data_IF_398172042334
#
_entry.id   IF_398172042334
#
_cell.length_a   1.000
_cell.length_b   1.000
_cell.length_c   1.000
_cell.angle_alpha   90.00
_cell.angle_beta   90.00
_cell.angle_gamma   90.00
#
_symmetry.space_group_name_H-M   'P 1'
#
loop_
_entity.id
_entity.type
_entity.pdbx_description
1 polymer ?
#
# COMPACT_ATOMS: atom_id res chain seq x y z
N UNK A 1 -61.39 -42.41 -26.95
CA UNK A 1 -62.58 -41.56 -27.57
C UNK A 1 -62.69 -40.53 -26.07
N UNK A 2 -62.68 -39.04 -27.37
CA UNK A 2 -63.86 -38.13 -26.25
C UNK A 2 -64.57 -38.15 -25.08
N UNK A 3 -63.82 -37.17 -23.97
CA UNK A 3 -64.83 -36.14 -24.21
C UNK A 3 -64.39 -34.95 -23.18
N UNK A 4 -64.86 -33.51 -23.54
CA UNK A 4 -64.75 -31.87 -23.59
C UNK A 4 -64.91 -31.38 -22.22
N UNK A 5 -63.68 -30.46 -21.90
CA UNK A 5 -64.41 -28.77 -21.80
C UNK A 5 -65.19 -28.74 -20.15
N UNK A 6 -64.80 -27.45 -19.21
CA UNK A 6 -65.30 -26.30 -18.82
C UNK A 6 -64.51 -25.63 -18.03
N UNK A 7 -64.17 -24.33 -18.01
CA UNK A 7 -64.07 -23.26 -17.47
C UNK A 7 -63.42 -23.01 -15.89
N UNK A 8 -62.28 -22.12 -16.10
CA UNK A 8 -62.28 -20.48 -15.50
C UNK A 8 -61.47 -20.55 -14.25
N UNK A 9 -60.41 -19.79 -14.23
CA UNK A 9 -60.10 -18.71 -13.28
C UNK A 9 -58.29 -18.37 -13.79
N UNK A 10 -58.44 -17.13 -14.29
CA UNK A 10 -56.78 -16.69 -14.52
C UNK A 10 -56.88 -15.08 -13.29
N UNK A 11 -55.52 -14.95 -12.70
CA UNK A 11 -54.90 -13.65 -13.31
C UNK A 11 -53.45 -13.98 -13.43
N UNK A 12 -53.06 -13.72 -14.66
CA UNK A 12 -52.06 -12.70 -14.49
C UNK A 12 -50.90 -12.73 -13.78
N UNK A 13 -49.23 -12.11 -14.35
CA UNK A 13 -48.58 -11.96 -15.37
C UNK A 13 -47.17 -12.20 -15.48
N UNK A 14 -46.13 -12.09 -16.04
CA UNK A 14 -45.49 -11.62 -17.65
C UNK A 14 -44.00 -11.70 -17.54
N UNK A 15 -43.40 -12.41 -18.44
CA UNK A 15 -42.06 -12.28 -18.89
C UNK A 15 -41.93 -11.09 -20.18
N UNK A 16 -40.24 -10.83 -19.59
CA UNK A 16 -39.95 -9.42 -20.66
C UNK A 16 -39.82 -10.21 -22.28
N UNK A 17 -39.95 -8.82 -22.91
CA UNK A 17 -38.54 -9.28 -23.56
C UNK A 17 -38.29 -7.64 -23.54
N UNK A 18 -36.98 -7.80 -25.20
CA UNK A 18 -35.71 -6.51 -25.13
C UNK A 18 -36.08 -5.92 -26.19
N UNK A 19 -36.32 -4.50 -26.52
CA UNK A 19 -35.14 -4.30 -27.55
C UNK A 19 -35.42 -2.57 -27.71
N UNK A 20 -34.22 -1.68 -28.30
CA UNK A 20 -33.49 -0.67 -29.14
C UNK A 20 -34.59 0.79 -28.93
N UNK A 21 -33.34 1.80 -28.50
CA UNK A 21 -33.06 3.24 -29.40
C UNK A 21 -33.55 3.71 -30.71
N UNK A 22 -33.83 5.31 -30.29
CA UNK A 22 -33.42 6.50 -31.17
C UNK A 22 -33.57 7.58 -30.94
N UNK A 23 -32.84 8.41 -31.46
CA UNK A 23 -32.19 10.06 -30.62
C UNK A 23 -33.08 10.89 -31.17
N UNK A 24 -32.85 12.20 -30.20
CA UNK A 24 -33.30 13.27 -30.76
C UNK A 24 -34.65 14.50 -31.11
N UNK A 25 -35.13 15.27 -30.52
CA UNK A 25 -35.52 16.70 -30.70
C UNK A 25 -35.87 17.28 -29.26
N UNK A 26 -35.22 18.64 -29.35
CA UNK A 26 -35.43 19.67 -28.49
C UNK A 26 -35.69 20.46 -29.00
N UNK A 27 -36.74 22.53 -29.43
CA UNK A 27 -36.49 23.00 -28.27
C UNK A 27 -38.30 23.60 -28.13
N UNK A 28 -38.85 24.05 -27.25
CA UNK A 28 -39.48 25.54 -26.71
C UNK A 28 -38.93 26.32 -24.85
N UNK A 29 -38.92 27.41 -25.60
CA UNK A 29 -38.60 28.09 -24.91
C UNK A 29 -39.75 28.72 -23.61
N UNK A 30 -39.26 29.19 -22.29
CA UNK A 30 -40.76 30.17 -21.96
C UNK A 30 -39.85 30.13 -19.77
N UNK A 31 -39.10 31.15 -20.03
CA UNK A 31 -39.24 32.27 -19.14
C UNK A 31 -39.34 32.18 -17.48
N UNK A 32 -38.32 32.95 -17.10
CA UNK A 32 -37.12 32.71 -15.85
C UNK A 32 -38.18 32.74 -14.33
N UNK A 33 -37.47 32.24 -13.34
CA UNK A 33 -37.37 32.89 -12.01
C UNK A 33 -36.39 32.50 -11.32
N UNK A 34 -35.82 33.66 -10.80
CA UNK A 34 -34.54 33.67 -9.97
C UNK A 34 -34.51 33.04 -8.45
N UNK A 35 -34.17 32.16 -8.66
CA UNK A 35 -32.96 31.80 -7.25
C UNK A 35 -32.31 30.21 -7.46
N UNK A 36 -31.22 30.45 -8.11
CA UNK A 36 -30.09 29.47 -8.24
C UNK A 36 -29.44 29.00 -6.53
N UNK A 37 -30.37 27.97 -6.41
CA UNK A 37 -28.57 27.22 -5.59
C UNK A 37 -27.27 27.31 -6.05
N UNK A 38 -26.60 28.87 -5.74
CA UNK A 38 -25.17 28.96 -5.65
C UNK A 38 -24.52 27.19 -6.28
N UNK A 39 -24.23 26.93 -7.15
CA UNK A 39 -23.77 25.09 -7.19
C UNK A 39 -21.96 25.94 -6.58
N UNK A 40 -22.01 24.84 -5.57
CA UNK A 40 -20.48 24.82 -4.42
C UNK A 40 -19.87 24.42 -5.63
N UNK A 41 -18.77 25.00 -6.19
CA UNK A 41 -17.49 24.62 -6.73
C UNK A 41 -17.51 23.27 -6.02
N UNK A 42 -17.51 22.24 -6.42
CA UNK A 42 -16.78 21.19 -5.93
C UNK A 42 -15.44 21.68 -5.78
N UNK A 43 -14.83 21.55 -4.41
CA UNK A 43 -13.56 21.94 -4.73
C UNK A 43 -12.48 21.47 -4.90
N UNK A 44 -11.96 20.91 -6.05
CA UNK A 44 -11.36 19.90 -6.33
C UNK A 44 -10.05 19.73 -5.68
N UNK A 45 -9.39 19.10 -4.79
CA UNK A 45 -8.35 19.34 -4.40
C UNK A 45 -7.37 18.86 -5.35
N UNK A 46 -5.87 19.86 -5.69
CA UNK A 46 -5.59 19.55 -6.41
C UNK A 46 -3.90 18.66 -6.05
N UNK A 47 -3.47 17.65 -6.91
CA UNK A 47 -2.32 16.70 -6.66
C UNK A 47 -1.36 17.46 -7.04
N UNK A 48 -0.25 17.62 -6.70
CA UNK A 48 1.05 18.24 -7.05
C UNK A 48 2.36 17.16 -6.97
N UNK A 49 2.85 17.10 -7.78
CA UNK A 49 3.88 16.44 -7.53
C UNK A 49 5.21 16.60 -6.94
N UNK A 50 5.56 16.07 -6.23
CA UNK A 50 6.43 16.37 -5.05
C UNK A 50 7.54 17.09 -5.87
N UNK A 51 8.41 16.73 -6.90
CA UNK A 51 9.00 17.94 -7.45
C UNK A 51 8.75 19.20 -7.88
N UNK A 52 7.62 19.26 -7.89
CA UNK A 52 6.97 20.62 -8.44
C UNK A 52 6.66 21.59 -6.92
N UNK A 53 6.59 21.20 -5.65
CA UNK A 53 6.21 21.44 -4.17
C UNK A 53 7.76 22.84 -4.10
N UNK A 54 6.96 23.98 -3.97
CA UNK A 54 8.46 25.03 -3.90
C UNK A 54 8.58 25.17 -2.33
N UNK A 55 9.38 25.68 -1.83
CA UNK A 55 9.68 26.14 -0.95
C UNK A 55 9.38 27.13 0.48
N UNK A 56 8.84 27.44 1.29
CA UNK A 56 8.33 28.46 1.88
C UNK A 56 9.25 29.64 2.01
N UNK A 57 8.32 31.18 1.71
CA UNK A 57 9.03 32.01 1.96
C UNK A 57 10.01 32.38 3.75
N UNK A 58 9.17 32.12 4.60
CA UNK A 58 9.43 32.18 6.10
C UNK A 58 8.87 30.96 6.78
N UNK A 59 9.63 29.13 6.42
CA UNK A 59 9.49 28.29 6.89
C UNK A 59 9.17 28.19 8.89
N UNK A 60 9.69 29.28 9.31
CA UNK A 60 10.26 29.16 10.78
C UNK A 60 8.73 29.39 11.34
N UNK A 61 7.92 30.89 10.67
CA UNK A 61 6.81 30.71 11.39
C UNK A 61 5.41 29.83 10.53
N UNK A 62 5.86 29.37 9.74
CA UNK A 62 5.10 28.30 9.25
C UNK A 62 4.67 27.27 10.16
N UNK A 63 5.61 27.16 10.18
CA UNK A 63 5.55 25.73 11.03
C UNK A 63 5.02 25.55 12.80
N UNK A 64 4.93 27.02 13.16
CA UNK A 64 4.16 26.98 14.04
C UNK A 64 2.88 26.70 14.48
N UNK A 65 2.35 26.90 13.38
CA UNK A 65 1.03 27.12 12.89
C UNK A 65 0.08 25.34 12.66
N UNK A 66 1.03 24.64 11.77
CA UNK A 66 1.07 23.16 11.43
C UNK A 66 0.56 22.47 11.87
N UNK A 67 0.37 22.21 12.97
CA UNK A 67 -0.18 21.50 13.78
C UNK A 67 -1.93 21.86 14.25
N UNK A 68 -1.95 23.20 14.06
CA UNK A 68 -3.41 23.40 14.83
C UNK A 68 -4.25 23.49 13.36
N UNK A 69 -3.49 23.81 12.39
CA UNK A 69 -3.91 23.53 10.92
C UNK A 69 -4.48 22.23 9.85
N UNK A 70 -3.73 21.65 11.04
CA UNK A 70 -4.04 20.28 10.50
C UNK A 70 -4.94 19.46 11.50
N UNK A 71 -5.32 20.20 12.46
CA UNK A 71 -6.39 19.89 13.45
C UNK A 71 -7.42 20.20 13.21
N UNK A 72 -7.60 20.79 12.10
CA UNK A 72 -8.85 21.65 11.29
C UNK A 72 -10.20 20.24 11.02
N UNK A 73 -11.14 20.97 11.94
CA UNK A 73 -12.58 20.59 10.76
C UNK A 73 -13.14 20.66 9.22
N UNK A 74 -12.76 21.52 8.98
CA UNK A 74 -12.67 21.55 7.37
C UNK A 74 -11.46 20.95 6.84
N UNK A 75 -11.90 19.87 5.77
CA UNK A 75 -10.84 18.18 4.98
C UNK A 75 -10.44 19.41 4.19
N UNK A 76 -10.74 19.95 3.48
CA UNK A 76 -9.87 20.76 2.73
C UNK A 76 -8.86 21.47 3.03
N UNK A 77 -8.97 22.40 4.50
CA UNK A 77 -7.64 22.73 4.99
C UNK A 77 -7.10 21.47 5.53
N UNK A 78 -7.47 20.86 6.10
CA UNK A 78 -6.42 19.44 6.68
C UNK A 78 -5.44 19.09 4.90
N UNK A 79 -6.51 18.94 3.49
CA UNK A 79 -5.55 18.72 2.37
C UNK A 79 -4.36 20.03 1.86
N UNK A 80 -4.36 20.98 2.49
CA UNK A 80 -3.74 22.05 2.19
C UNK A 80 -2.43 22.15 3.20
N UNK A 81 -3.11 21.70 4.56
CA UNK A 81 -1.88 21.80 5.50
C UNK A 81 -1.03 20.52 5.53
N UNK A 82 -1.60 19.16 4.99
CA UNK A 82 -0.39 18.09 4.27
C UNK A 82 -0.05 18.72 3.13
N UNK A 83 -0.37 19.06 2.35
CA UNK A 83 0.71 20.06 1.38
C UNK A 83 1.71 20.58 1.85
N UNK A 84 1.57 21.48 2.51
CA UNK A 84 2.11 22.21 3.36
C UNK A 84 3.49 21.48 3.67
N UNK A 85 2.88 20.00 5.10
CA UNK A 85 3.80 19.02 5.39
C UNK A 85 4.82 18.40 4.28
N UNK A 86 4.10 18.32 2.98
CA UNK A 86 5.18 17.59 2.07
C UNK A 86 6.20 18.77 1.74
N UNK A 87 6.26 20.17 1.59
CA UNK A 87 6.92 20.90 1.40
C UNK A 87 7.73 21.24 2.49
N UNK A 88 7.49 21.20 3.84
CA UNK A 88 8.47 20.92 4.44
C UNK A 88 9.31 19.67 4.83
N UNK A 89 8.87 18.80 4.47
CA UNK A 89 9.38 17.25 4.56
C UNK A 89 10.69 17.62 3.27
N UNK A 90 10.01 18.34 2.31
CA UNK A 90 10.72 18.24 1.16
C UNK A 90 12.34 19.43 1.50
N UNK A 91 11.69 20.67 1.94
CA UNK A 91 12.85 21.64 2.14
C UNK A 91 13.41 21.96 3.04
N UNK A 92 12.47 21.53 4.41
CA UNK A 92 12.97 22.15 5.92
C UNK A 92 12.72 21.05 6.51
N UNK A 93 13.41 20.13 6.61
CA UNK A 93 12.60 18.78 7.14
C UNK A 93 13.53 18.63 8.64
N UNK A 94 13.85 19.35 8.92
CA UNK A 94 14.78 19.72 10.16
C UNK A 94 13.71 19.78 11.30
N UNK A 95 12.76 21.31 10.62
CA UNK A 95 11.25 22.06 11.22
C UNK A 95 10.71 20.66 11.50
N UNK A 96 10.91 19.82 11.17
CA UNK A 96 9.25 18.65 11.77
C UNK A 96 9.67 17.80 12.51
N UNK A 97 10.69 17.50 12.77
CA UNK A 97 11.75 16.88 13.93
C UNK A 97 10.99 16.94 15.10
N UNK A 98 10.70 17.79 15.92
CA UNK A 98 9.99 17.71 17.33
C UNK A 98 8.38 17.81 17.04
N UNK A 99 7.76 17.63 16.20
CA UNK A 99 6.53 17.17 16.08
C UNK A 99 6.16 16.29 15.08
N UNK A 100 6.95 15.49 14.57
CA UNK A 100 7.59 14.10 13.38
C UNK A 100 6.18 13.19 14.02
N UNK A 101 6.90 12.88 15.62
CA UNK A 101 5.67 12.16 16.05
C UNK A 101 3.95 11.99 16.04
N UNK A 102 3.39 13.27 16.06
CA UNK A 102 2.10 14.00 16.47
C UNK A 102 1.55 14.31 14.89
N UNK A 103 2.63 14.60 13.89
CA UNK A 103 2.25 14.82 12.69
C UNK A 103 2.03 13.18 12.10
N UNK A 104 2.58 12.07 12.10
CA UNK A 104 2.52 10.64 11.45
C UNK A 104 1.37 10.00 12.68
N UNK A 105 0.55 10.76 13.51
CA UNK A 105 -0.96 10.33 14.30
C UNK A 105 -2.05 10.75 13.44
N UNK A 106 -2.00 12.52 13.37
CA UNK A 106 -2.69 13.07 12.39
C UNK A 106 -2.89 12.59 10.88
N UNK A 107 -1.31 12.06 10.27
CA UNK A 107 -1.40 11.56 9.15
C UNK A 107 -2.53 10.27 9.09
N UNK A 108 -2.38 9.23 10.00
CA UNK A 108 -2.74 8.21 10.22
C UNK A 108 -4.39 8.16 10.02
N UNK A 109 -4.93 9.50 10.89
CA UNK A 109 -6.25 9.68 11.12
C UNK A 109 -6.89 10.44 9.70
N UNK A 110 -5.82 11.24 8.64
CA UNK A 110 -6.47 11.79 7.55
C UNK A 110 -6.31 10.26 6.78
N UNK A 111 -5.43 9.24 6.94
CA UNK A 111 -5.78 8.19 5.93
C UNK A 111 -7.04 7.44 6.50
N UNK A 112 -7.67 7.76 7.75
CA UNK A 112 -8.82 6.56 8.49
C UNK A 112 -9.95 7.28 7.69
N UNK A 113 -10.31 8.71 7.00
CA UNK A 113 -10.91 9.61 6.79
C UNK A 113 -11.50 8.81 5.60
N UNK A 114 -13.34 9.12 5.01
CA UNK A 114 -13.72 8.57 4.20
C UNK A 114 -13.65 9.12 2.53
N UNK A 115 -13.31 10.69 2.73
CA UNK A 115 -12.92 11.47 1.64
C UNK A 115 -11.37 11.14 0.97
N UNK A 116 -11.97 10.56 -0.60
CA UNK A 116 -10.69 9.98 -1.16
C UNK A 116 -9.49 11.07 -1.78
N UNK A 117 -9.96 12.03 -1.02
CA UNK A 117 -8.70 12.98 -1.59
C UNK A 117 -7.78 13.46 -0.47
N UNK A 118 -8.44 13.86 0.79
CA UNK A 118 -7.49 14.04 2.17
C UNK A 118 -6.87 12.34 2.31
N UNK A 119 -7.35 11.50 1.91
CA UNK A 119 -7.02 10.04 2.30
C UNK A 119 -5.43 10.30 1.71
N UNK A 120 -5.79 10.40 -0.18
CA UNK A 120 -4.19 10.27 -0.88
C UNK A 120 -3.91 11.09 -0.73
N UNK A 121 -3.60 12.59 -0.15
CA UNK A 121 -2.79 13.60 0.04
C UNK A 121 -2.31 12.87 1.25
N UNK A 122 -2.89 12.67 2.26
CA UNK A 122 -1.99 11.78 3.32
C UNK A 122 -1.11 11.07 2.95
N UNK A 123 -1.77 10.24 1.98
CA UNK A 123 -0.97 9.13 1.68
C UNK A 123 0.50 9.43 0.96
N UNK A 124 0.67 10.70 -0.15
CA UNK A 124 1.33 11.58 -1.09
C UNK A 124 2.31 12.16 0.61
N UNK A 125 1.85 12.71 1.34
CA UNK A 125 2.58 13.12 2.39
C UNK A 125 3.76 11.83 3.16
N UNK A 126 3.05 10.75 2.71
CA UNK A 126 3.98 9.60 3.47
C UNK A 126 5.17 8.98 2.83
N UNK A 127 4.66 9.33 1.35
CA UNK A 127 6.42 9.42 0.42
C UNK A 127 6.95 10.51 0.53
N UNK A 128 6.77 11.74 1.01
CA UNK A 128 7.76 12.60 0.99
C UNK A 128 8.59 12.23 2.72
N UNK A 129 7.74 12.27 3.78
CA UNK A 129 8.48 11.82 4.92
C UNK A 129 9.23 10.90 4.95
N UNK A 130 9.19 10.01 4.57
CA UNK A 130 9.84 8.38 4.18
C UNK A 130 11.56 9.09 2.98
N UNK A 131 11.25 9.66 2.26
CA UNK A 131 12.30 10.10 1.62
C UNK A 131 12.98 10.82 2.49
N UNK A 132 11.95 11.98 3.36
CA UNK A 132 12.85 13.12 3.99
C UNK A 132 13.68 12.10 5.16
N UNK A 133 13.24 11.10 5.72
CA UNK A 133 13.98 10.61 7.28
C UNK A 133 14.55 9.51 7.17
N UNK A 134 14.13 8.33 6.34
CA UNK A 134 14.54 6.96 5.69
C UNK A 134 14.57 6.95 7.38
N UNK A 135 16.26 6.51 7.61
CA UNK A 135 16.44 5.54 9.34
C UNK A 135 15.44 5.99 9.89
N UNK A 136 15.87 7.52 10.31
CA UNK A 136 15.29 8.51 11.88
C UNK A 136 13.81 8.13 11.97
N UNK A 137 13.11 7.64 11.27
CA UNK A 137 11.85 7.09 11.22
C UNK A 137 11.70 5.93 12.06
N UNK A 138 12.61 4.66 12.00
CA UNK A 138 12.51 3.46 12.97
C UNK A 138 13.13 3.92 13.94
N UNK A 139 14.07 4.83 14.59
CA UNK A 139 14.46 5.12 16.14
C UNK A 139 13.70 5.87 16.70
N UNK A 140 13.81 5.77 18.15
CA UNK A 140 13.87 6.82 19.11
C UNK A 140 11.89 6.64 19.52
N UNK A 141 11.65 7.75 19.83
CA UNK A 141 10.05 7.80 20.49
C UNK A 141 9.08 7.53 19.00
N UNK A 142 9.10 7.43 18.07
CA UNK A 142 8.40 7.58 16.98
C UNK A 142 8.32 6.28 16.68
N UNK A 143 8.63 5.12 16.83
CA UNK A 143 8.32 3.39 16.80
C UNK A 143 6.99 2.92 16.50
N UNK A 144 6.13 3.63 17.68
CA UNK A 144 4.61 3.01 17.40
C UNK A 144 3.82 3.65 16.60
N UNK A 145 3.95 5.10 16.76
CA UNK A 145 3.44 5.99 15.46
C UNK A 145 3.59 5.38 14.10
N UNK A 146 5.09 4.42 13.89
CA UNK A 146 4.89 4.06 13.08
C UNK A 146 4.42 2.77 12.45
N UNK A 147 3.93 1.85 14.05
CA UNK A 147 3.37 0.69 13.59
C UNK A 147 1.98 0.88 12.96
N UNK A 148 1.47 2.02 13.20
CA UNK A 148 0.11 2.36 12.95
C UNK A 148 -0.25 3.01 11.87
N UNK A 149 0.86 3.94 11.42
CA UNK A 149 1.13 4.33 9.87
C UNK A 149 1.30 2.97 8.61
N UNK A 150 2.39 2.09 9.29
CA UNK A 150 2.68 1.05 8.71
C UNK A 150 1.26 0.14 8.03
N UNK A 151 0.63 -0.29 9.22
CA UNK A 151 -0.65 -0.74 9.17
C UNK A 151 -1.70 -0.03 8.48
N UNK A 152 -1.78 0.57 8.53
CA UNK A 152 -2.70 1.92 7.96
C UNK A 152 -2.52 1.72 6.36
N UNK A 153 -1.52 1.67 5.67
CA UNK A 153 -1.26 2.01 4.70
C UNK A 153 -1.22 0.68 4.13
N UNK A 154 -0.96 -0.29 4.29
CA UNK A 154 -1.08 -1.44 3.92
C UNK A 154 -2.94 -1.76 3.74
N UNK A 155 -3.49 -1.31 4.85
CA UNK A 155 -4.79 -1.57 4.61
C UNK A 155 -5.05 -0.49 2.88
N UNK A 156 -4.69 0.74 3.11
CA UNK A 156 -5.09 1.05 1.79
C UNK A 156 -4.77 1.08 0.43
N UNK A 157 -3.47 0.01 0.54
CA UNK A 157 -3.10 -0.83 -0.24
C UNK A 157 -3.83 -1.95 -0.81
N UNK A 158 -4.49 -2.16 0.22
CA UNK A 158 -5.26 -3.64 0.30
C UNK A 158 -7.01 -3.50 -0.73
N UNK A 159 -7.19 -2.68 -0.70
CA UNK A 159 -8.44 -1.56 -1.33
C UNK A 159 -8.57 -2.06 -2.67
N UNK A 160 -10.11 -1.88 -2.76
CA UNK A 160 -10.74 -2.11 -4.22
C UNK A 160 -10.66 -0.29 -4.41
N UNK A 161 -10.31 0.55 -4.09
CA UNK A 161 -10.38 2.02 -4.97
C UNK A 161 -9.26 2.07 -5.43
N UNK A 162 -9.15 2.07 -6.76
CA UNK A 162 -8.01 2.02 -7.46
C UNK A 162 -7.24 3.15 -7.11
N UNK A 163 -7.40 4.36 -7.37
CA UNK A 163 -6.77 5.46 -6.73
C UNK A 163 -6.42 6.14 -5.44
N UNK A 164 -6.53 5.24 -4.30
CA UNK A 164 -6.27 5.48 -3.10
C UNK A 164 -5.33 4.10 -3.13
N UNK A 165 -5.53 2.87 -3.73
CA UNK A 165 -4.47 1.81 -3.62
C UNK A 165 -3.42 1.90 -4.14
N UNK A 166 -3.33 2.66 -5.46
CA UNK A 166 -2.05 2.67 -6.01
C UNK A 166 -1.25 3.40 -5.57
N UNK A 167 -1.41 4.59 -4.89
CA UNK A 167 -1.13 5.80 -4.39
C UNK A 167 -0.32 5.45 -2.73
N UNK A 168 -1.03 4.10 -2.22
CA UNK A 168 -0.44 3.43 -0.85
C UNK A 168 0.77 2.70 -1.28
N UNK A 169 0.64 2.21 -2.38
CA UNK A 169 1.36 1.27 -3.23
C UNK A 169 2.86 1.30 -3.64
N UNK A 170 2.34 2.99 -4.08
CA UNK A 170 3.60 3.72 -4.62
C UNK A 170 4.48 4.17 -3.34
N UNK A 171 3.92 4.34 -1.93
CA UNK A 171 4.19 4.86 -0.55
C UNK A 171 5.05 4.00 -0.48
N UNK A 172 4.21 2.61 -0.17
CA UNK A 172 5.04 1.48 0.49
C UNK A 172 6.57 0.97 -0.47
N UNK A 173 5.98 1.23 -1.79
CA UNK A 173 7.61 1.27 -2.03
C UNK A 173 8.52 2.12 -1.78
N UNK A 174 8.69 3.46 -1.57
CA UNK A 174 8.91 4.85 -1.46
C UNK A 174 9.19 4.50 -0.03
N UNK A 175 8.88 3.25 1.18
CA UNK A 175 9.16 3.13 2.25
C UNK A 175 10.59 2.32 2.15
N UNK A 176 10.23 1.58 1.37
CA UNK A 176 10.88 0.26 0.76
C UNK A 176 12.91 0.40 0.28
N UNK A 177 12.60 1.73 -0.15
CA UNK A 177 13.67 2.71 -0.58
C UNK A 177 14.39 3.62 -0.60
N UNK A 178 13.94 4.33 1.02
CA UNK A 178 14.14 5.08 1.46
C UNK A 178 14.40 4.98 2.98
N UNK A 179 14.30 3.84 3.68
CA UNK A 179 14.18 3.34 5.00
C UNK A 179 15.17 2.05 5.14
N UNK A 180 16.16 2.12 6.21
CA UNK A 180 16.92 0.96 6.42
C UNK A 180 16.12 -0.71 6.41
N UNK A 181 17.30 -1.47 5.45
CA UNK A 181 16.00 -2.53 5.29
C UNK A 181 15.98 -3.63 6.84
N UNK A 182 17.08 -3.74 7.62
CA UNK A 182 16.97 -4.24 8.81
C UNK A 182 16.11 -4.33 9.87
N UNK A 183 15.34 -2.74 10.09
CA UNK A 183 14.78 -2.45 10.78
C UNK A 183 13.18 -2.62 10.21
N UNK A 184 13.30 -1.73 9.28
CA UNK A 184 11.76 -1.97 8.06
C UNK A 184 11.27 -3.86 8.05
N UNK A 185 12.71 -4.22 7.86
CA UNK A 185 12.10 -5.69 8.16
C UNK A 185 11.38 -6.10 9.01
N UNK A 186 12.24 -5.83 10.41
CA UNK A 186 11.70 -6.37 11.95
C UNK A 186 10.06 -5.96 11.92
N UNK A 187 9.67 -4.69 11.29
CA UNK A 187 7.98 -4.38 11.31
C UNK A 187 7.60 -4.84 10.34
N UNK A 188 7.52 -5.46 8.96
CA UNK A 188 6.98 -6.19 8.46
C UNK A 188 7.07 -7.64 8.88
N UNK A 189 7.42 -8.16 9.36
CA UNK A 189 7.77 -9.60 9.89
C UNK A 189 6.08 -9.72 10.36
N UNK A 190 5.62 -9.17 11.47
CA UNK A 190 4.20 -9.52 12.12
C UNK A 190 3.35 -9.22 10.54
N UNK A 191 3.38 -8.46 9.96
CA UNK A 191 2.05 -8.14 9.02
C UNK A 191 2.32 -9.02 7.56
N UNK A 192 3.28 -10.38 7.38
CA UNK A 192 3.27 -11.40 6.87
C UNK A 192 2.06 -12.06 7.15
N UNK A 193 2.18 -12.35 8.65
CA UNK A 193 1.40 -13.04 9.39
C UNK A 193 -0.56 -12.93 9.48
N UNK A 194 -0.72 -11.36 9.04
CA UNK A 194 -1.67 -10.73 9.22
C UNK A 194 -3.02 -11.86 8.91
N UNK A 195 -4.42 -11.68 9.28
CA UNK A 195 -5.11 -12.27 9.43
C UNK A 195 -5.76 -12.14 7.93
N UNK A 196 -5.91 -10.84 7.86
CA UNK A 196 -6.23 -10.47 6.20
C UNK A 196 -5.48 -10.95 5.32
N UNK A 197 -6.22 -11.37 4.39
CA UNK A 197 -4.99 -11.89 2.80
C UNK A 197 -4.84 -11.12 2.41
N UNK A 198 -5.45 -9.53 1.87
CA UNK A 198 -4.84 -8.87 1.22
C UNK A 198 -3.75 -7.96 2.01
N UNK A 199 -3.69 -7.55 3.08
CA UNK A 199 -3.06 -7.07 4.07
C UNK A 199 -1.64 -7.89 4.20
N UNK A 200 -1.52 -9.11 4.04
CA UNK A 200 -0.71 -10.05 3.71
C UNK A 200 -0.04 -9.80 2.45
N UNK A 201 -0.75 -10.05 1.60
CA UNK A 201 -0.10 -9.51 -0.02
C UNK A 201 0.93 -8.54 -0.01
N UNK A 202 0.47 -7.75 0.10
CA UNK A 202 1.04 -5.90 0.54
C UNK A 202 2.19 -6.23 1.47
N UNK A 203 1.92 -6.82 2.58
CA UNK A 203 2.89 -6.74 2.88
C UNK A 203 4.33 -7.79 2.93
N UNK A 204 3.80 -9.06 2.44
CA UNK A 204 5.02 -10.14 1.21
C UNK A 204 5.42 -9.18 0.46
N UNK A 205 4.87 -8.14 -0.51
CA UNK A 205 5.24 -7.73 -1.54
C UNK A 205 6.38 -6.65 -1.11
N UNK A 206 6.46 -5.76 0.09
CA UNK A 206 7.04 -4.87 0.87
C UNK A 206 8.14 -5.30 1.23
N UNK A 207 7.79 -6.60 2.14
CA UNK A 207 9.38 -7.71 2.66
C UNK A 207 9.80 -8.15 1.38
N UNK A 208 9.15 -9.01 0.22
CA UNK A 208 10.55 -9.41 -0.67
C UNK A 208 11.29 -8.46 -1.44
N UNK A 209 10.38 -7.23 -1.58
CA UNK A 209 10.92 -5.62 -2.31
C UNK A 209 12.28 -5.17 -1.44
N UNK A 210 12.32 -5.47 0.20
CA UNK A 210 13.22 -5.17 0.87
C UNK A 210 14.23 -6.07 1.03
N UNK A 211 14.11 -7.68 1.41
CA UNK A 211 15.02 -8.20 1.02
C UNK A 211 15.91 -8.62 -0.41
N UNK A 212 15.41 -8.51 -1.57
CA UNK A 212 16.14 -8.31 -2.77
C UNK A 212 17.07 -7.13 -2.88
N UNK A 213 16.74 -6.10 -1.91
CA UNK A 213 18.11 -5.03 -1.83
C UNK A 213 18.92 -5.21 -0.81
N UNK A 214 18.52 -6.40 -0.18
CA UNK A 214 19.73 -6.43 0.91
C UNK A 214 21.20 -6.99 1.16
N UNK A 215 22.23 -6.75 1.28
CA UNK A 215 23.70 -7.67 1.27
C UNK A 215 23.29 -8.62 2.44
N UNK A 216 24.36 -9.34 1.86
CA UNK A 216 24.63 -10.83 2.58
C UNK A 216 24.64 -10.11 4.15
N UNK A 217 25.26 -9.95 4.68
CA UNK A 217 25.72 -9.47 6.18
C UNK A 217 24.06 -8.96 6.56
N UNK A 218 23.69 -8.16 5.99
CA UNK A 218 22.26 -7.60 6.54
C UNK A 218 21.30 -8.77 6.64
N UNK A 219 21.31 -9.94 5.48
CA UNK A 219 20.50 -10.97 5.68
C UNK A 219 20.91 -12.05 6.91
N UNK A 220 22.05 -12.15 6.89
CA UNK A 220 22.94 -12.50 7.88
C UNK A 220 22.34 -12.33 9.26
N UNK A 221 22.33 -10.93 9.45
CA UNK A 221 22.13 -10.30 10.45
C UNK A 221 20.81 -10.34 10.99
N UNK A 222 19.56 -10.14 9.92
CA UNK A 222 18.25 -10.65 10.20
C UNK A 222 18.16 -12.27 10.71
N UNK A 223 18.86 -13.03 10.28
CA UNK A 223 18.63 -14.43 10.12
C UNK A 223 18.06 -14.85 8.76
N UNK A 224 19.17 -15.46 8.02
CA UNK A 224 18.76 -16.24 7.06
C UNK A 224 17.41 -17.54 7.18
N UNK A 225 17.26 -18.32 8.23
CA UNK A 225 16.44 -19.10 8.44
C UNK A 225 15.34 -18.69 8.53
N UNK A 226 15.27 -17.09 9.05
CA UNK A 226 13.92 -16.55 9.57
C UNK A 226 13.50 -16.21 8.12
N UNK A 227 14.27 -15.43 7.34
CA UNK A 227 13.62 -14.98 5.57
C UNK A 227 13.24 -16.11 5.16
N UNK A 228 13.90 -17.51 5.54
CA UNK A 228 13.31 -18.58 4.45
C UNK A 228 11.91 -18.92 4.93
N UNK A 229 12.07 -18.86 5.87
CA UNK A 229 10.46 -19.35 6.82
C UNK A 229 9.23 -18.51 6.32
N UNK A 230 9.59 -17.28 6.68
CA UNK A 230 9.10 -16.30 5.73
C UNK A 230 8.31 -16.41 4.13
N UNK A 231 9.41 -17.13 3.46
CA UNK A 231 8.98 -17.18 2.43
C UNK A 231 8.01 -17.88 2.57
N UNK A 232 8.60 -19.29 2.63
CA UNK A 232 8.46 -20.72 2.98
C UNK A 232 6.20 -20.19 3.15
N UNK A 233 6.43 -19.90 4.37
CA UNK A 233 4.83 -19.36 5.00
C UNK A 233 3.80 -18.85 4.15
N UNK A 234 4.79 -18.15 2.92
CA UNK A 234 3.59 -17.30 2.24
C UNK A 234 3.66 -18.22 0.84
N UNK A 235 4.81 -18.85 0.18
CA UNK A 235 4.14 -19.88 -0.90
C UNK A 235 2.77 -20.33 -1.24
N UNK A 236 1.91 -20.98 0.06
CA UNK A 236 0.70 -21.44 0.01
C UNK A 236 -0.35 -20.40 0.77
N UNK A 237 0.19 -18.96 -0.08
CA UNK A 237 -1.02 -18.03 0.27
C UNK A 237 -2.13 -18.07 -0.51
N UNK A 238 -3.40 -17.74 -0.05
CA UNK A 238 -4.73 -17.76 -0.92
C UNK A 238 -4.82 -16.64 -1.90
N UNK A 239 -3.85 -15.44 -1.60
CA UNK A 239 -3.77 -14.24 -2.54
C UNK A 239 -2.41 -14.71 -3.79
N UNK A 240 -2.32 -14.76 -4.86
CA UNK A 240 -1.43 -14.75 -5.93
C UNK A 240 -0.51 -14.12 -5.43
N UNK A 241 -0.70 -12.50 -5.54
CA UNK A 241 0.90 -11.60 -5.31
C UNK A 241 1.43 -11.94 -4.29
N UNK A 242 0.58 -12.56 -3.21
CA UNK A 242 1.67 -13.10 -1.77
C UNK A 242 2.34 -14.15 -2.30
N UNK A 243 1.77 -14.97 -3.18
CA UNK A 243 2.63 -16.06 -3.40
C UNK A 243 4.01 -15.77 -4.32
N UNK A 244 3.55 -15.17 -5.62
CA UNK A 244 4.76 -14.20 -6.14
C UNK A 244 5.94 -13.81 -5.48
N UNK A 245 5.07 -12.69 -4.67
CA UNK A 245 6.30 -12.15 -3.95
C UNK A 245 7.04 -13.22 -3.02
N UNK A 246 6.97 -14.06 -2.39
CA UNK A 246 7.09 -15.70 -1.95
C UNK A 246 8.67 -16.04 -2.69
N UNK A 247 7.87 -16.01 -4.00
CA UNK A 247 8.72 -16.46 -5.11
C UNK A 247 10.20 -15.57 -5.16
N UNK A 248 9.91 -14.61 -5.61
CA UNK A 248 10.60 -13.39 -5.46
C UNK A 248 12.27 -13.79 -4.66
N UNK A 249 11.43 -13.95 -3.57
CA UNK A 249 11.79 -13.97 -1.82
C UNK A 249 12.85 -14.67 -1.70
N UNK A 250 12.02 -16.09 -2.22
CA UNK A 250 13.38 -17.44 -2.55
C UNK A 250 14.51 -17.27 -3.17
N UNK A 251 13.97 -16.93 -4.90
CA UNK A 251 15.23 -16.05 -5.40
C UNK A 251 16.42 -15.79 -4.92
N UNK A 252 16.17 -14.58 -4.30
CA UNK A 252 16.95 -13.71 -3.93
C UNK A 252 17.80 -14.41 -2.64
N UNK A 253 16.97 -14.59 -1.72
CA UNK A 253 17.72 -15.89 -0.66
C UNK A 253 19.13 -16.98 -1.73
N UNK A 254 18.55 -17.53 -2.31
CA UNK A 254 19.05 -18.68 -2.84
C UNK A 254 20.53 -17.90 -3.34
N UNK A 255 19.89 -16.56 -4.59
CA UNK A 255 21.10 -15.98 -4.95
C UNK A 255 22.43 -15.52 -4.03
N UNK A 256 21.85 -14.84 -2.75
CA UNK A 256 22.23 -14.27 -1.45
C UNK A 256 23.41 -15.88 -1.11
N UNK A 257 22.44 -16.74 -0.71
CA UNK A 257 23.07 -17.89 -0.07
C UNK A 257 24.28 -18.39 -0.65
N UNK A 258 24.46 -18.00 -2.09
CA UNK A 258 25.21 -19.33 -3.16
C UNK A 258 26.16 -17.89 -3.42
N UNK A 259 26.60 -16.91 -3.12
CA UNK A 259 26.92 -15.89 -3.58
C UNK A 259 28.53 -16.00 -3.58
N UNK A 260 29.19 -16.63 -2.40
CA UNK A 260 30.72 -17.31 -2.63
C UNK A 260 30.96 -18.52 -3.27
N UNK A 261 30.09 -18.92 -3.84
CA UNK A 261 30.55 -20.68 -4.52
C UNK A 261 30.73 -20.05 -5.92
N UNK A 262 31.87 -21.02 -6.65
CA UNK A 262 32.53 -20.71 -7.20
C UNK A 262 31.10 -21.74 -8.49
N UNK A 263 31.21 -20.74 -9.85
CA UNK A 263 30.60 -20.97 -10.81
C UNK A 263 30.37 -22.34 -10.78
N UNK A 264 31.56 -23.25 -11.38
CA UNK A 264 31.39 -24.60 -11.79
C UNK A 264 30.71 -25.66 -10.70
N UNK A 265 30.50 -25.58 -9.46
CA UNK A 265 29.99 -26.40 -9.02
C UNK A 265 28.04 -26.07 -8.35
N UNK A 266 27.84 -25.65 -9.69
CA UNK A 266 26.00 -25.75 -9.70
C UNK A 266 25.72 -26.75 -9.15
N UNK A 267 25.77 -28.10 -9.00
CA UNK A 267 25.34 -29.29 -8.37
C UNK A 267 25.70 -28.88 -6.88
N UNK A 268 26.46 -28.76 -6.33
CA UNK A 268 26.80 -28.26 -4.70
C UNK A 268 25.94 -27.56 -4.77
N UNK A 269 25.56 -26.18 -4.91
CA UNK A 269 24.93 -24.82 -4.79
C UNK A 269 23.54 -25.33 -4.48
N UNK A 270 22.68 -26.73 -5.33
CA UNK A 270 21.35 -27.14 -5.34
C UNK A 270 21.47 -27.94 -4.45
N UNK A 271 22.40 -28.65 -3.90
CA UNK A 271 22.08 -29.39 -2.92
C UNK A 271 22.40 -28.95 -1.46
N UNK A 272 23.04 -27.89 -1.63
CA UNK A 272 23.31 -26.52 -0.21
C UNK A 272 22.26 -26.30 0.06
N UNK A 273 21.73 -25.61 -0.70
CA UNK A 273 20.72 -25.02 -0.46
C UNK A 273 19.20 -26.06 -0.24
N UNK A 274 19.06 -27.43 -0.62
CA UNK A 274 18.36 -28.08 -0.65
C UNK A 274 18.61 -28.75 0.83
N UNK A 275 19.76 -29.26 1.55
CA UNK A 275 19.94 -29.36 2.63
C UNK A 275 19.71 -28.42 3.64
N UNK A 276 19.76 -26.99 3.32
CA UNK A 276 19.19 -25.64 4.06
C UNK A 276 17.82 -25.99 4.19
N UNK A 277 17.01 -26.10 3.10
CA UNK A 277 15.58 -25.88 2.75
C UNK A 277 14.81 -27.34 3.90
N UNK A 278 15.48 -28.67 3.96
CA UNK A 278 15.15 -29.77 4.64
C UNK A 278 15.38 -29.48 5.83
N UNK A 279 16.62 -29.13 6.47
CA UNK A 279 16.48 -28.91 7.44
C UNK A 279 15.87 -27.68 8.18
N UNK A 280 15.81 -26.48 7.88
CA UNK A 280 15.14 -25.24 8.77
C UNK A 280 13.66 -25.11 8.05
N UNK A 281 13.00 -25.64 6.93
CA UNK A 281 11.14 -25.27 6.56
C UNK A 281 10.67 -26.67 6.20
N UNK A 282 9.49 -26.39 6.91
CA UNK A 282 8.23 -27.61 7.13
C UNK A 282 8.41 -28.42 5.35
N UNK A 283 7.98 -30.05 5.36
CA UNK A 283 8.85 -31.00 3.90
C UNK A 283 7.56 -29.90 2.87
N UNK A 284 6.58 -30.07 2.67
CA UNK A 284 6.00 -29.20 1.38
C UNK A 284 6.52 -28.19 1.24
N UNK A 285 6.79 -27.28 1.95
CA UNK A 285 7.36 -25.86 1.82
C UNK A 285 8.69 -26.24 1.39
N UNK A 286 9.50 -27.02 2.13
CA UNK A 286 10.93 -26.91 1.54
C UNK A 286 11.17 -27.20 0.58
N UNK A 287 10.16 -28.79 -0.08
CA UNK A 287 10.26 -29.00 -1.69
C UNK A 287 9.70 -27.95 -2.66
N UNK A 288 8.70 -27.23 -2.49
CA UNK A 288 8.53 -26.05 -3.17
C UNK A 288 9.34 -24.92 -2.90
N UNK A 289 10.44 -24.84 -1.73
CA UNK A 289 11.68 -23.33 -2.30
C UNK A 289 12.68 -24.33 -3.09
N UNK A 290 12.74 -25.41 -3.26
CA UNK A 290 14.01 -26.44 -3.82
C UNK A 290 13.71 -25.89 -5.26
N UNK A 291 12.26 -26.55 -5.68
CA UNK A 291 11.70 -26.24 -6.79
C UNK A 291 11.57 -24.88 -7.54
N UNK A 292 11.84 -24.01 -7.22
CA UNK A 292 11.80 -22.56 -7.25
C UNK A 292 12.88 -22.36 -7.83
N UNK A 293 13.99 -22.74 -7.38
CA UNK A 293 15.64 -22.41 -7.76
C UNK A 293 15.90 -23.35 -8.69
N UNK A 294 15.45 -24.49 -9.38
CA UNK A 294 15.85 -25.57 -9.79
C UNK A 294 15.21 -25.04 -11.17
N UNK A 295 14.11 -24.54 -11.04
CA UNK A 295 13.20 -23.91 -12.53
C UNK A 295 14.03 -22.53 -13.08
N UNK A 296 15.13 -21.84 -12.50
CA UNK A 296 15.83 -20.84 -13.30
C UNK A 296 16.87 -21.38 -14.00
#
# INVERSE_FOLDING_TARGET
>A
MALRNIENALPISQERPKKLAKLSKQPEIGLNDENNPVAVAESTVEYVASENLKPFSDPESSVQRLLEELASKDWIKVCDSLNNTRRFAIHHSSLLLPILEKLIVVMVKAMKNPRSALCKTSIMTCSDIFTAYGEKLLEGPHLKSMDDLLLQLLMKASQDKKFVCEEAEKALNTMVNSVARLPLLRKLQSYVRHSNPRVRAKAAVSTSNCVSKMEVNEMEEFGMVLLAQMAADQLSDKLPEAREAARSMVNSLFEKFTWNEEEDEEGSKQEAWKKFCEKNVTGLNAQAMIKIVASQ
#
